data_IF_841956339325
#
_entry.id   IF_841956339325
#
_cell.length_a   1.000
_cell.length_b   1.000
_cell.length_c   1.000
_cell.angle_alpha   90.00
_cell.angle_beta   90.00
_cell.angle_gamma   90.00
#
_symmetry.space_group_name_H-M   'P 1'
#
loop_
_entity.id
_entity.type
_entity.pdbx_description
1 polymer ?
#
# COMPACT_ATOMS: atom_id res chain seq x y z
N UNK A 1 36.78 7.65 13.89
CA UNK A 1 36.61 6.45 14.53
C UNK A 1 34.94 6.26 14.13
N UNK A 2 35.45 5.56 12.93
CA UNK A 2 33.47 4.83 12.99
C UNK A 2 33.16 4.10 13.61
N UNK A 3 31.94 4.54 14.21
CA UNK A 3 31.19 3.30 14.59
C UNK A 3 30.92 2.44 13.92
N UNK A 4 31.11 0.75 14.41
CA UNK A 4 31.15 -0.41 13.61
C UNK A 4 29.62 -1.08 13.77
N UNK A 5 29.48 -0.34 12.44
CA UNK A 5 27.33 -0.84 12.51
C UNK A 5 27.50 -2.40 12.42
N UNK A 6 27.22 -2.80 13.47
CA UNK A 6 27.06 -4.57 13.89
C UNK A 6 25.82 -5.29 13.75
N UNK A 7 25.76 -6.11 12.45
CA UNK A 7 24.85 -6.31 12.29
C UNK A 7 23.47 -7.35 13.36
N UNK A 8 22.30 -6.95 13.13
CA UNK A 8 21.52 -7.81 14.18
C UNK A 8 21.52 -9.04 14.65
N UNK A 9 22.03 -9.50 15.58
CA UNK A 9 22.04 -11.21 15.77
C UNK A 9 20.41 -12.17 15.97
N UNK A 10 20.63 -13.16 16.32
CA UNK A 10 19.97 -13.84 16.39
C UNK A 10 18.87 -13.86 16.64
N UNK A 11 18.99 -13.62 18.64
CA UNK A 11 17.90 -12.83 19.75
C UNK A 11 17.17 -12.18 19.08
N UNK A 12 18.10 -10.61 18.87
CA UNK A 12 18.00 -9.65 18.48
C UNK A 12 16.88 -9.45 17.19
N UNK A 13 17.20 -10.92 16.29
CA UNK A 13 16.02 -11.08 15.08
C UNK A 13 14.59 -11.95 15.46
N UNK A 14 15.29 -12.96 16.43
CA UNK A 14 13.85 -13.49 17.30
C UNK A 14 12.41 -12.36 17.74
N UNK A 15 13.11 -11.44 18.90
CA UNK A 15 12.48 -10.51 19.40
C UNK A 15 11.91 -9.56 18.58
N UNK A 16 12.63 -9.35 17.41
CA UNK A 16 11.93 -8.03 16.37
C UNK A 16 10.84 -8.70 15.22
N UNK A 17 10.86 -10.24 15.30
CA UNK A 17 10.05 -10.91 14.28
C UNK A 17 9.17 -10.98 14.73
N UNK A 18 8.98 -11.23 15.93
CA UNK A 18 7.71 -11.21 16.74
C UNK A 18 7.23 -9.98 16.81
N UNK A 19 7.95 -9.28 17.29
CA UNK A 19 6.81 -7.99 16.97
C UNK A 19 6.76 -6.99 15.85
N UNK A 20 7.42 -7.71 14.17
CA UNK A 20 6.86 -7.55 13.08
C UNK A 20 5.09 -8.47 12.93
N UNK A 21 5.31 -9.79 13.19
CA UNK A 21 4.24 -10.39 13.27
C UNK A 21 2.95 -10.31 13.72
N UNK A 22 3.20 -9.56 15.14
CA UNK A 22 2.40 -8.95 16.21
C UNK A 22 1.61 -7.57 15.16
N UNK A 23 2.23 -6.36 14.58
CA UNK A 23 2.04 -5.43 13.99
C UNK A 23 1.01 -5.75 12.67
N UNK A 24 1.70 -6.85 12.23
CA UNK A 24 0.97 -7.13 10.63
C UNK A 24 -0.24 -7.84 11.00
N UNK A 25 -0.12 -8.52 11.89
CA UNK A 25 -1.70 -9.01 12.44
C UNK A 25 -2.71 -8.11 12.80
N UNK A 26 -2.15 -7.13 13.78
CA UNK A 26 -2.70 -6.06 14.35
C UNK A 26 -3.17 -5.33 13.20
N UNK A 27 -2.57 -4.82 12.00
CA UNK A 27 -3.06 -4.43 10.92
C UNK A 27 -3.96 -5.17 9.83
N UNK A 28 -4.29 -6.14 9.45
CA UNK A 28 -4.92 -7.14 8.85
C UNK A 28 -5.87 -7.19 9.98
N UNK A 29 -6.38 -6.84 10.99
CA UNK A 29 -7.49 -6.60 11.96
C UNK A 29 -7.95 -5.75 11.84
N UNK A 30 -7.60 -4.14 11.69
CA UNK A 30 -7.58 -3.13 11.85
C UNK A 30 -7.85 -2.70 10.41
N UNK A 31 -7.58 -3.57 9.03
CA UNK A 31 -6.91 -2.79 7.96
C UNK A 31 -8.74 -2.58 7.40
N UNK A 32 -9.81 -2.96 7.51
CA UNK A 32 -11.29 -2.09 6.99
C UNK A 32 -11.24 -0.76 8.13
N UNK A 33 -10.43 -0.27 8.38
CA UNK A 33 -10.88 0.94 9.63
C UNK A 33 -10.26 1.96 8.37
N UNK A 34 -9.17 1.35 7.60
CA UNK A 34 -8.39 2.38 6.64
C UNK A 34 -9.28 2.69 5.20
N UNK A 35 -8.88 3.90 4.56
CA UNK A 35 -9.57 4.17 3.36
C UNK A 35 -9.06 3.28 2.64
N UNK A 36 -9.52 2.27 1.47
CA UNK A 36 -9.02 1.63 0.37
C UNK A 36 -7.99 2.14 -0.31
N UNK A 37 -8.47 3.10 -0.84
CA UNK A 37 -7.46 4.27 -2.15
C UNK A 37 -7.09 5.13 -0.89
N UNK A 38 -5.25 5.37 -1.21
CA UNK A 38 -4.37 5.97 -0.68
C UNK A 38 -5.36 7.90 -0.80
N UNK A 39 -5.15 8.69 0.12
CA UNK A 39 -5.71 10.28 -0.09
C UNK A 39 -4.68 10.95 -0.06
N UNK A 40 -3.48 10.56 -0.43
CA UNK A 40 -2.64 11.32 -0.19
C UNK A 40 -2.05 12.17 -1.77
N UNK A 41 -1.35 13.65 -1.80
CA UNK A 41 -1.03 13.80 -2.80
C UNK A 41 0.23 13.40 -3.17
N UNK A 42 1.34 13.36 -4.69
CA UNK A 42 2.57 13.42 -5.23
C UNK A 42 3.45 13.46 -4.27
N UNK A 43 4.02 13.54 -3.74
CA UNK A 43 5.44 13.95 -3.16
C UNK A 43 4.98 13.98 -1.63
N UNK A 44 4.33 13.76 -0.90
CA UNK A 44 3.80 13.78 0.57
C UNK A 44 4.85 13.47 1.36
N UNK A 45 5.03 12.59 1.08
CA UNK A 45 6.49 11.27 1.79
C UNK A 45 7.69 12.05 1.78
N UNK A 46 8.17 12.62 0.50
CA UNK A 46 9.85 13.51 0.45
C UNK A 46 9.79 14.79 1.47
N UNK A 47 8.36 15.43 1.70
CA UNK A 47 7.80 16.49 3.04
C UNK A 47 8.37 16.06 4.17
N UNK A 48 7.93 14.72 4.18
CA UNK A 48 7.69 13.91 6.22
C UNK A 48 9.13 12.84 6.36
N UNK A 49 10.05 12.99 5.39
CA UNK A 49 11.36 11.63 5.86
C UNK A 49 12.64 13.20 5.92
N UNK A 50 13.74 12.81 6.45
CA UNK A 50 14.63 13.45 6.85
C UNK A 50 15.16 13.48 5.32
N UNK A 51 16.25 14.27 4.82
CA UNK A 51 16.70 14.89 3.87
C UNK A 51 18.60 13.53 3.55
N UNK A 52 18.88 13.29 4.80
CA UNK A 52 19.76 12.03 4.99
C UNK A 52 19.54 11.08 5.38
N UNK A 53 20.01 10.23 5.81
CA UNK A 53 19.94 8.60 6.39
C UNK A 53 20.79 9.20 7.76
N UNK A 54 19.88 8.63 9.11
CA UNK A 54 20.06 8.99 10.34
C UNK A 54 21.49 8.10 10.48
N UNK A 55 22.86 8.86 11.03
CA UNK A 55 23.93 8.52 11.88
C UNK A 55 24.03 7.59 12.53
N UNK A 56 22.79 7.55 13.42
CA UNK A 56 23.08 6.43 14.21
C UNK A 56 21.75 5.23 14.31
N UNK A 57 21.87 4.23 14.80
CA UNK A 57 20.64 3.29 14.55
C UNK A 57 19.67 3.23 15.32
N UNK A 58 18.27 3.11 14.73
CA UNK A 58 16.90 3.68 15.46
C UNK A 58 16.38 2.20 15.82
N UNK A 59 15.69 2.42 16.61
CA UNK A 59 14.80 0.95 16.86
C UNK A 59 13.65 0.70 16.18
N UNK A 60 13.57 -0.50 16.05
CA UNK A 60 12.71 -1.45 15.29
C UNK A 60 10.81 -0.69 15.20
N UNK A 61 10.84 -0.28 16.80
CA UNK A 61 9.98 0.53 17.03
C UNK A 61 9.52 1.87 16.37
N UNK A 62 10.89 2.26 17.04
CA UNK A 62 10.65 3.83 15.82
C UNK A 62 10.03 3.75 14.41
N UNK A 63 10.78 2.51 13.61
CA UNK A 63 10.49 2.22 12.34
C UNK A 63 8.70 2.27 12.26
N UNK A 64 8.71 1.08 13.31
CA UNK A 64 7.05 0.92 12.50
C UNK A 64 6.14 1.80 13.19
N UNK A 65 6.39 2.87 14.14
CA UNK A 65 5.61 4.20 14.22
C UNK A 65 5.75 4.64 13.30
N UNK A 66 6.73 5.41 12.35
CA UNK A 66 6.89 5.45 11.61
C UNK A 66 6.26 5.01 10.04
N UNK A 67 5.94 3.82 9.76
CA UNK A 67 5.30 3.08 8.56
C UNK A 67 3.78 3.50 9.07
N UNK A 68 3.72 3.39 10.53
CA UNK A 68 2.23 3.38 10.61
C UNK A 68 1.80 4.94 10.14
N UNK A 69 2.46 6.47 10.66
CA UNK A 69 1.90 7.56 10.72
C UNK A 69 2.29 8.10 9.19
N UNK A 70 3.73 7.69 8.69
CA UNK A 70 4.07 8.53 7.12
C UNK A 70 3.44 6.93 5.99
N UNK A 71 3.37 5.72 5.92
CA UNK A 71 3.61 5.16 5.13
C UNK A 71 2.31 4.62 4.78
N UNK A 72 1.04 4.21 6.13
CA UNK A 72 -0.31 3.64 5.95
C UNK A 72 -0.73 4.75 5.38
N UNK A 73 -1.09 5.93 5.30
CA UNK A 73 -1.99 7.08 4.68
C UNK A 73 -1.64 6.88 3.21
N UNK A 74 -0.45 6.64 2.87
CA UNK A 74 0.16 6.64 1.05
C UNK A 74 0.04 4.99 0.94
N UNK A 75 -0.42 4.38 1.44
CA UNK A 75 -0.48 2.83 0.69
C UNK A 75 -2.22 2.55 0.26
N UNK A 76 -2.51 2.51 -1.02
CA UNK A 76 -3.36 1.40 -1.59
C UNK A 76 -3.68 0.09 -0.79
N UNK A 77 -4.72 0.12 0.26
CA UNK A 77 -4.83 -1.04 0.87
C UNK A 77 -5.76 -2.41 0.22
N UNK A 78 -4.48 -3.20 -0.84
CA UNK A 78 -4.90 -4.26 -1.50
C UNK A 78 -5.92 -5.34 -0.66
N UNK A 79 -5.16 -5.51 0.13
CA UNK A 79 -6.05 -6.72 0.86
C UNK A 79 -7.19 -6.24 1.80
N UNK A 80 -7.55 -5.38 1.40
CA UNK A 80 -8.97 -4.88 2.28
C UNK A 80 -10.08 -5.92 1.63
N UNK A 81 -11.06 -6.27 1.87
CA UNK A 81 -12.68 -6.97 1.37
C UNK A 81 -12.94 -6.19 0.42
N UNK A 82 -12.92 -4.72 0.54
CA UNK A 82 -13.14 -3.84 0.15
C UNK A 82 -12.49 -3.01 -1.54
N UNK A 83 -11.52 -3.46 -1.24
CA UNK A 83 -10.77 -3.53 -2.84
C UNK A 83 -11.18 -4.02 -3.93
N UNK A 84 -11.65 -5.62 -3.48
CA UNK A 84 -12.50 -6.33 -4.41
C UNK A 84 -13.66 -6.07 -5.14
N UNK A 85 -13.88 -5.34 -4.22
CA UNK A 85 -15.60 -4.63 -4.65
C UNK A 85 -15.53 -3.90 -5.47
N UNK A 86 -13.82 -2.83 -5.76
CA UNK A 86 -13.60 -1.83 -7.00
C UNK A 86 -12.94 -2.40 -7.96
N UNK A 87 -12.49 -3.74 -7.49
CA UNK A 87 -12.21 -4.07 -9.07
C UNK A 87 -13.47 -4.74 -10.19
N UNK A 88 -14.16 -5.49 -9.02
CA UNK A 88 -15.16 -5.78 -9.15
C UNK A 88 -16.39 -5.17 -9.82
N UNK A 89 -16.70 -3.97 -9.24
CA UNK A 89 -17.70 -2.93 -10.22
C UNK A 89 -16.53 -2.35 -11.54
N UNK A 90 -15.30 -1.75 -11.43
CA UNK A 90 -14.37 -1.38 -12.25
C UNK A 90 -14.68 -2.64 -13.80
N UNK A 91 -14.85 -4.19 -13.24
CA UNK A 91 -14.99 -4.59 -14.15
C UNK A 91 -16.12 -4.88 -14.99
N UNK A 92 -17.19 -4.91 -14.19
CA UNK A 92 -18.81 -4.47 -14.45
C UNK A 92 -18.82 -3.39 -15.49
N UNK A 93 -18.29 -2.44 -15.24
CA UNK A 93 -18.34 -0.72 -15.64
C UNK A 93 -17.52 -1.36 -17.17
N UNK A 94 -16.41 -1.42 -17.33
CA UNK A 94 -15.85 -2.21 -18.49
C UNK A 94 -16.58 -2.51 -19.58
N UNK A 95 -17.42 -3.68 -19.04
CA UNK A 95 -18.34 -5.05 -19.99
C UNK A 95 -19.03 -4.21 -20.48
N UNK A 96 -20.02 -3.21 -19.69
CA UNK A 96 -20.96 -2.57 -19.92
C UNK A 96 -20.51 -1.63 -21.12
N UNK A 97 -19.54 -0.81 -20.59
CA UNK A 97 -19.00 0.06 -21.48
C UNK A 97 -18.80 -0.39 -23.51
N UNK A 98 -18.07 -2.06 -23.15
CA UNK A 98 -17.68 -2.25 -24.59
C UNK A 98 -19.07 -2.88 -25.14
N UNK A 99 -20.23 -3.18 -24.48
CA UNK A 99 -21.29 -4.03 -25.15
C UNK A 99 -22.42 -2.63 -25.35
N UNK A 100 -22.32 -1.12 -25.33
CA UNK A 100 -22.93 -0.50 -25.11
C UNK A 100 -22.08 0.25 -26.02
N UNK A 101 -21.15 0.64 -26.92
CA UNK A 101 -20.13 1.26 -27.53
C UNK A 101 -19.85 0.32 -28.43
N UNK A 102 -20.67 -0.49 -28.91
CA UNK A 102 -20.54 -0.97 -30.00
C UNK A 102 -21.89 -0.81 -30.80
N UNK A 103 -22.61 0.30 -30.79
CA UNK A 103 -24.51 0.25 -31.65
C UNK A 103 -24.01 0.90 -33.16
N UNK A 104 -22.49 1.10 -33.48
CA UNK A 104 -21.88 1.62 -35.16
C UNK A 104 -21.98 0.94 -36.36
N UNK A 105 -20.55 -0.12 -35.94
CA UNK A 105 -20.55 -1.22 -37.06
C UNK A 105 -20.99 -2.07 -37.74
N UNK A 106 -22.63 -2.74 -37.34
CA UNK A 106 -23.28 -3.18 -37.43
C UNK A 106 -23.84 -3.10 -39.28
N UNK A 107 -24.09 -1.78 -39.36
CA UNK A 107 -25.08 -1.23 -40.59
C UNK A 107 -24.03 -0.61 -41.41
N UNK A 108 -22.81 -1.00 -41.21
CA UNK A 108 -22.11 -0.16 -42.49
C UNK A 108 -21.44 -1.74 -43.42
N UNK A 109 -21.80 -2.66 -43.49
CA UNK A 109 -21.62 -4.26 -43.94
C UNK A 109 -22.76 -4.14 -45.25
N UNK A 110 -23.73 -3.45 -45.17
CA UNK A 110 -25.12 -4.03 -45.69
C UNK A 110 -25.33 -2.49 -46.62
N UNK A 111 -24.25 -1.95 -47.54
CA UNK A 111 -24.09 -0.79 -48.08
C UNK A 111 -23.27 -1.22 -49.10
N UNK A 112 -23.26 -1.99 -49.75
CA UNK A 112 -22.02 -2.35 -50.66
C UNK A 112 -22.77 -3.13 -52.09
#
# INVERSE_FOLDING_TARGET
MEGELKPMDAEQLRENAHKMVDFIADYYKNIENFPVLSQVEPGYLCKLLPDAAPTRPETLQDVLDDVQAKIFPGVTHWQSPDFLHIILLIAVLRGFWEKCSVPELIWWDSAG
#
